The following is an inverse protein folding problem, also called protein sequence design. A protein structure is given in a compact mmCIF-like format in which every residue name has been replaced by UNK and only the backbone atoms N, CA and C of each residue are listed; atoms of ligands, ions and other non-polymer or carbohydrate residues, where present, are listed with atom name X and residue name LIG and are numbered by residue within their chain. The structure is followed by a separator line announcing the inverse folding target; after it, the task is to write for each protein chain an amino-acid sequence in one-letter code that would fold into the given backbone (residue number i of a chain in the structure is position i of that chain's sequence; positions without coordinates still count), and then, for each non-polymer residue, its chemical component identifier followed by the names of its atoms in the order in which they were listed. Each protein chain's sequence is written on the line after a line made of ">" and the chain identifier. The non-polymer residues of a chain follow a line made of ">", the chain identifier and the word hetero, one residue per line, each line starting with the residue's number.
data_IF_930776152945
#
_entry.id   IF_930776152945
#
_cell.length_a   1.000
_cell.length_b   1.000
_cell.length_c   1.000
_cell.angle_alpha   90.00
_cell.angle_beta   90.00
_cell.angle_gamma   90.00
#
_symmetry.space_group_name_H-M   'P 1'
#
loop_
_entity.id
_entity.type
_entity.pdbx_description
1 polymer ?
#
# COMPACT_ATOMS: atom_id res chain seq x y z
N UNK A 1 -14.05 8.64 -9.11
CA UNK A 1 -14.78 8.71 -8.00
C UNK A 1 -14.16 7.83 -6.90
N UNK A 2 -13.62 7.93 -5.91
CA UNK A 2 -13.74 7.12 -4.52
C UNK A 2 -15.22 7.10 -4.46
N UNK A 3 -15.26 5.11 -3.91
CA UNK A 3 -16.40 4.95 -3.06
C UNK A 3 -16.05 4.16 -2.24
N UNK A 4 -17.49 3.69 -1.32
CA UNK A 4 -16.73 2.73 -0.37
C UNK A 4 -16.63 1.46 -0.67
N UNK A 5 -17.59 1.23 -1.83
CA UNK A 5 -17.44 -0.49 -2.68
C UNK A 5 -15.59 -0.23 -2.49
N UNK A 6 -15.12 0.58 -3.50
CA UNK A 6 -14.17 0.12 -3.64
C UNK A 6 -12.73 0.14 -2.82
N UNK A 7 -12.95 0.87 -1.56
CA UNK A 7 -12.33 0.57 -0.53
C UNK A 7 -12.63 -0.70 -0.01
N UNK A 8 -14.02 -1.16 0.03
CA UNK A 8 -13.87 -2.48 0.42
C UNK A 8 -13.39 -3.58 -0.75
N UNK A 9 -13.05 -3.32 -1.68
CA UNK A 9 -12.35 -4.13 -2.76
C UNK A 9 -10.88 -4.12 -2.77
N UNK A 10 -10.56 -3.14 -2.36
CA UNK A 10 -8.94 -3.00 -1.86
C UNK A 10 -8.33 -3.13 -0.69
N UNK A 11 -9.63 -3.49 0.21
CA UNK A 11 -9.22 -4.25 1.51
C UNK A 11 -9.50 -5.76 1.09
N UNK A 12 -10.18 -6.55 0.44
CA UNK A 12 -10.06 -7.05 0.09
C UNK A 12 -8.57 -7.86 -0.95
N UNK A 13 -8.33 -7.44 -1.81
CA UNK A 13 -7.32 -7.28 -2.71
C UNK A 13 -5.80 -7.72 -1.66
N UNK A 14 -6.10 -6.54 -0.62
CA UNK A 14 -4.62 -6.35 0.06
C UNK A 14 -4.39 -7.50 1.06
N UNK A 15 -5.64 -8.24 1.35
CA UNK A 15 -5.72 -9.53 2.38
C UNK A 15 -4.52 -9.94 3.06
N UNK A 16 -3.56 -10.47 1.84
CA UNK A 16 -2.93 -11.44 1.58
C UNK A 16 -1.05 -10.87 1.22
N UNK A 17 -1.58 -9.03 1.71
CA UNK A 17 -0.26 -8.60 0.56
C UNK A 17 0.32 -7.44 2.04
N UNK A 18 -0.90 -7.18 2.01
CA UNK A 18 -0.38 -6.01 3.64
C UNK A 18 -1.01 -6.37 4.89
N UNK A 19 0.09 -5.92 5.65
CA UNK A 19 -0.27 -6.02 6.87
C UNK A 19 -0.97 -5.50 7.50
N UNK A 20 -2.06 -5.68 8.53
CA UNK A 20 -2.72 -5.16 9.66
C UNK A 20 -2.14 -4.62 10.37
N UNK A 21 -1.52 -3.77 10.04
CA UNK A 21 -0.80 -3.03 11.47
C UNK A 21 -1.42 -2.49 12.71
N UNK A 22 -1.43 -2.35 14.15
CA UNK A 22 -2.05 -2.11 14.93
C UNK A 22 -2.42 -0.95 14.65
N UNK A 23 -3.16 0.09 15.83
CA UNK A 23 -3.77 0.95 16.18
C UNK A 23 -3.70 1.06 17.88
N UNK A 24 -2.53 1.85 17.80
CA UNK A 24 -1.68 2.25 19.34
C UNK A 24 -2.33 3.52 19.56
N UNK A 25 -2.94 3.41 20.99
CA UNK A 25 -2.97 5.39 22.09
C UNK A 25 -1.91 5.52 22.27
N UNK A 26 -1.71 6.85 21.63
CA UNK A 26 -0.35 7.79 22.39
C UNK A 26 -0.37 8.90 23.18
N UNK A 27 -1.07 8.51 24.60
CA UNK A 27 -1.71 9.98 25.36
C UNK A 27 -0.72 10.76 25.94
N UNK A 28 0.44 10.06 25.92
CA UNK A 28 1.98 10.82 26.27
C UNK A 28 1.90 12.01 25.30
N UNK A 29 1.61 11.97 24.07
CA UNK A 29 2.34 12.37 22.83
C UNK A 29 1.38 13.83 22.81
N UNK A 30 -0.19 13.77 22.89
CA UNK A 30 -0.69 14.72 23.07
C UNK A 30 -1.67 14.78 24.61
N UNK A 31 -2.27 16.12 24.76
CA UNK A 31 -2.94 16.39 26.09
C UNK A 31 -4.43 17.00 25.44
N UNK A 32 -3.99 17.29 24.50
CA UNK A 32 -5.30 18.12 24.20
C UNK A 32 -6.85 17.19 23.06
N UNK A 33 -5.84 16.21 22.53
CA UNK A 33 -6.85 15.12 22.09
C UNK A 33 -6.28 14.01 22.43
N UNK A 34 -7.12 12.65 21.88
CA UNK A 34 -7.13 11.31 22.27
C UNK A 34 -6.37 10.91 20.51
N UNK A 35 -5.17 10.39 20.90
CA UNK A 35 -4.10 10.91 19.57
C UNK A 35 -3.64 8.64 19.70
N UNK A 36 -3.69 8.81 18.39
CA UNK A 36 -3.58 7.06 17.78
C UNK A 36 -2.79 7.09 16.60
N UNK A 37 -1.43 5.96 16.60
CA UNK A 37 -0.79 6.01 15.89
C UNK A 37 -1.21 4.57 15.24
N UNK A 38 -0.97 4.90 13.75
CA UNK A 38 -1.25 3.61 12.99
C UNK A 38 0.04 3.46 12.48
N UNK A 39 0.32 2.08 12.79
CA UNK A 39 1.70 1.48 12.60
C UNK A 39 2.12 1.35 11.25
N UNK A 40 2.16 2.12 10.31
CA UNK A 40 2.55 1.76 9.28
C UNK A 40 4.20 1.17 8.90
N UNK A 41 5.02 2.15 9.56
CA UNK A 41 6.36 1.90 9.89
C UNK A 41 6.63 0.27 10.07
N UNK A 42 5.54 -0.36 10.52
CA UNK A 42 5.67 -1.79 10.66
C UNK A 42 5.71 -2.69 9.61
N UNK A 43 4.55 -2.15 8.55
CA UNK A 43 4.04 -2.35 6.86
C UNK A 43 5.46 -3.20 6.54
N UNK A 44 4.65 -3.80 5.49
CA UNK A 44 5.32 -4.77 4.31
C UNK A 44 6.16 -3.39 3.52
N UNK A 45 7.65 -3.67 3.27
CA UNK A 45 8.53 -2.75 2.67
C UNK A 45 8.67 -1.34 3.93
N UNK A 46 7.99 -1.50 5.29
CA UNK A 46 8.18 -0.51 6.36
C UNK A 46 7.41 0.94 6.11
N UNK A 47 6.28 0.80 4.82
CA UNK A 47 5.67 1.58 4.82
C UNK A 47 4.11 1.40 4.15
N UNK A 48 3.16 2.45 4.54
CA UNK A 48 2.03 2.66 3.71
C UNK A 48 2.25 2.68 2.33
N UNK A 49 2.61 2.65 1.33
CA UNK A 49 3.26 2.75 -0.10
C UNK A 49 2.78 1.42 -0.69
N UNK A 50 2.70 0.18 0.11
CA UNK A 50 2.41 -0.57 -0.59
C UNK A 50 0.73 -1.13 -0.73
N UNK A 51 0.38 -0.06 -0.30
CA UNK A 51 -1.37 -0.47 0.14
C UNK A 51 -1.78 -0.27 -1.33
N UNK A 52 -1.55 1.15 -1.51
CA UNK A 52 -2.18 2.25 -2.78
C UNK A 52 -1.18 1.08 -4.34
N UNK A 53 -0.05 0.68 -4.10
CA UNK A 53 0.67 0.56 -5.24
C UNK A 53 0.51 -0.74 -5.61
N UNK A 54 0.60 -1.73 -4.44
CA UNK A 54 -0.58 -3.11 -5.29
C UNK A 54 -1.62 -2.78 -5.86
N UNK A 55 -2.20 -2.43 -5.44
CA UNK A 55 -3.86 -2.08 -5.50
C UNK A 55 -4.07 -1.15 -6.72
N UNK A 56 -3.15 -0.17 -7.19
CA UNK A 56 -3.04 -0.02 -8.26
C UNK A 56 -2.93 -1.07 -9.29
N UNK A 57 -1.41 -1.72 -8.84
CA UNK A 57 -1.16 -2.51 -10.22
C UNK A 57 -1.75 -3.74 -10.26
N UNK A 58 -2.83 -4.14 -9.54
CA UNK A 58 -3.74 -4.94 -9.43
C UNK A 58 -4.87 -5.35 -10.32
N UNK A 59 -5.15 -3.53 -10.50
CA UNK A 59 -5.89 -3.50 -11.64
C UNK A 59 -6.11 -3.46 -13.08
N UNK A 60 -4.28 -3.83 -13.41
CA UNK A 60 -3.66 -3.17 -14.76
C UNK A 60 -4.70 -4.15 -15.67
N UNK A 61 -5.03 -3.88 -16.64
CA UNK A 61 -5.33 -5.01 -17.98
C UNK A 61 -4.21 -5.31 -18.41
N UNK A 62 -4.79 -6.48 -18.98
CA UNK A 62 -3.21 -7.79 -19.26
C UNK A 62 -2.43 -6.81 -20.26
N UNK A 63 -3.30 -5.65 -21.49
CA UNK A 63 -1.96 -5.64 -21.89
C UNK A 63 -1.07 -4.09 -21.52
N UNK A 64 -1.73 -3.55 -20.31
CA UNK A 64 -1.24 -2.64 -19.42
C UNK A 64 0.16 -3.52 -18.46
N UNK A 65 -0.39 -4.83 -18.04
CA UNK A 65 0.68 -5.53 -17.50
C UNK A 65 2.18 -6.33 -18.12
N UNK A 66 1.67 -6.38 -19.62
CA UNK A 66 2.72 -6.55 -19.98
C UNK A 66 3.76 -5.92 -20.77
N UNK A 67 3.50 -4.48 -20.56
CA UNK A 67 4.31 -3.46 -20.82
C UNK A 67 5.17 -3.09 -19.30
N UNK A 68 4.62 -3.49 -18.63
CA UNK A 68 5.38 -3.20 -17.08
C UNK A 68 5.12 -1.83 -16.62
N UNK A 69 5.94 -1.47 -15.70
CA UNK A 69 5.52 -0.45 -14.78
C UNK A 69 6.51 0.45 -14.42
N UNK A 70 6.50 1.75 -14.24
CA UNK A 70 7.92 2.35 -14.16
C UNK A 70 7.34 3.00 -13.03
N UNK A 71 8.53 2.99 -11.90
CA UNK A 71 8.10 4.16 -10.70
C UNK A 71 9.43 5.05 -10.42
N UNK A 72 9.00 6.69 -10.90
CA UNK A 72 10.36 7.91 -10.25
C UNK A 72 10.08 7.97 -9.02
N UNK A 73 10.70 7.27 -7.89
CA UNK A 73 11.40 7.57 -6.65
C UNK A 73 12.50 7.18 -5.95
N UNK A 74 12.60 7.94 -5.22
CA UNK A 74 14.18 7.39 -4.52
C UNK A 74 14.00 6.72 -3.09
N UNK A 75 12.73 6.24 -2.77
CA UNK A 75 12.19 5.91 -1.52
C UNK A 75 10.89 4.80 -1.46
N UNK A 76 10.45 5.05 -0.23
CA UNK A 76 9.23 4.16 -0.12
C UNK A 76 8.32 4.09 -1.29
N UNK A 77 8.03 4.87 -1.90
CA UNK A 77 7.05 4.33 -3.43
C UNK A 77 7.68 3.00 -4.04
N UNK A 78 8.83 3.75 -4.92
CA UNK A 78 9.61 2.44 -5.23
C UNK A 78 9.42 1.12 -4.69
N UNK A 79 9.77 1.33 -3.34
CA UNK A 79 9.81 -0.18 -2.61
C UNK A 79 8.29 -1.03 -2.90
N UNK A 80 7.36 -0.42 -2.68
CA UNK A 80 5.78 -0.44 -3.03
C UNK A 80 5.92 -1.14 -4.24
N UNK A 81 6.14 -0.44 -5.81
CA UNK A 81 6.16 -0.40 -6.81
C UNK A 81 6.70 -1.88 -7.02
N UNK A 82 7.75 -2.33 -6.19
CA UNK A 82 8.79 -2.87 -7.04
C UNK A 82 8.30 -4.45 -6.35
N UNK A 83 7.52 -4.76 -5.23
CA UNK A 83 7.02 -5.48 -4.79
C UNK A 83 5.64 -5.90 -4.78
N UNK A 84 4.94 -4.87 -5.46
CA UNK A 84 3.75 -4.96 -5.99
C UNK A 84 3.96 -5.70 -7.53
N UNK A 85 4.70 -5.01 -8.10
CA UNK A 85 5.29 -6.25 -9.81
C UNK A 85 5.50 -7.21 -9.50
N UNK A 86 6.31 -7.63 -8.48
CA UNK A 86 6.67 -8.93 -8.08
C UNK A 86 6.35 -9.73 -8.22
N UNK A 87 5.04 -9.72 -7.20
CA UNK A 87 4.33 -10.47 -6.84
C UNK A 87 3.42 -10.80 -7.82
N UNK A 88 3.12 -9.92 -8.72
CA UNK A 88 2.35 -9.82 -9.74
C UNK A 88 2.48 -10.55 -11.06
N UNK A 89 3.65 -10.64 -11.19
CA UNK A 89 4.83 -11.00 -12.41
C UNK A 89 5.13 -10.43 -13.46
N UNK A 90 4.94 -8.84 -12.94
CA UNK A 90 5.04 -7.92 -13.91
C UNK A 90 6.35 -7.03 -13.45
N UNK A 91 6.93 -6.50 -14.86
CA UNK A 91 8.25 -5.91 -14.79
C UNK A 91 8.04 -4.86 -14.33
N UNK A 92 9.12 -4.17 -13.67
CA UNK A 92 9.33 -3.22 -12.97
C UNK A 92 10.55 -2.11 -13.14
N UNK A 93 10.32 -1.28 -13.24
CA UNK A 93 11.61 -0.08 -13.59
C UNK A 93 11.86 1.29 -12.85
#
# INVERSE_FOLDING_TARGET
>A
MLTLDKIYHAAFVLKDVARKTDLIEAPKLSKDCHLYLKTENLQVTGSFKVRGAYYKISQLSKEESDKGVIACSAGNHAQGVALAATRRGIKSI
#
